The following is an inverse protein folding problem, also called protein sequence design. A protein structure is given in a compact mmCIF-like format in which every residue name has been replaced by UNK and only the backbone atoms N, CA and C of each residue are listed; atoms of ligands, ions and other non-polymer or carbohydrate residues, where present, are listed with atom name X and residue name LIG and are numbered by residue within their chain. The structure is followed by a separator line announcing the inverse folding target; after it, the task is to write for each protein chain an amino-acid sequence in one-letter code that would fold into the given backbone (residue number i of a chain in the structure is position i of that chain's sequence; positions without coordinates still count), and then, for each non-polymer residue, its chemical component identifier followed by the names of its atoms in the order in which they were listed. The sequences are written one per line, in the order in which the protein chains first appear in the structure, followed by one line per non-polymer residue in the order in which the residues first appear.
data_IF_953750350817
#
_entry.id   IF_953750350817
#
_cell.length_a   1.000
_cell.length_b   1.000
_cell.length_c   1.000
_cell.angle_alpha   90.00
_cell.angle_beta   90.00
_cell.angle_gamma   90.00
#
_symmetry.space_group_name_H-M   'P 1'
#
loop_
_entity.id
_entity.type
_entity.pdbx_description
1 polymer ?
#
# COMPACT_ATOMS: atom_id res chain seq x y z
N UNK A 1 -14.08 4.21 3.49
CA UNK A 1 -13.81 2.56 2.90
C UNK A 1 -14.61 1.72 2.56
N UNK A 2 -16.24 2.28 2.95
CA UNK A 2 -17.50 1.39 2.48
C UNK A 2 -17.29 1.56 0.47
N UNK A 3 -18.09 0.39 -0.23
CA UNK A 3 -18.55 0.59 -1.35
C UNK A 3 -19.36 1.42 -2.02
N UNK A 4 -19.39 1.85 -2.78
CA UNK A 4 -20.83 2.50 -3.48
C UNK A 4 -22.30 1.65 -3.58
N UNK A 5 -21.84 -0.02 -3.71
CA UNK A 5 -23.42 -0.65 -3.73
C UNK A 5 -23.25 -1.52 -2.45
N UNK A 6 -22.15 -1.08 -1.32
CA UNK A 6 -22.36 -1.80 -0.08
C UNK A 6 -21.87 -0.48 1.03
N UNK A 7 -22.43 0.03 1.52
CA UNK A 7 -21.38 1.13 2.35
C UNK A 7 -21.30 0.34 3.41
N UNK A 8 -20.21 1.46 3.95
CA UNK A 8 -20.24 0.99 5.84
C UNK A 8 -21.51 1.58 6.55
N UNK A 9 -22.26 0.35 7.41
CA UNK A 9 -23.48 0.97 8.22
C UNK A 9 -23.65 2.54 9.07
N UNK A 10 -24.21 3.24 8.70
CA UNK A 10 -24.12 4.41 9.71
C UNK A 10 -23.58 4.37 11.08
N UNK A 11 -22.62 4.58 11.41
CA UNK A 11 -22.13 4.72 12.84
C UNK A 11 -21.23 6.18 13.06
N UNK A 12 -20.96 5.96 14.36
CA UNK A 12 -20.57 7.19 15.21
C UNK A 12 -18.61 7.58 14.52
N UNK A 13 -18.62 6.53 14.60
CA UNK A 13 -16.94 6.51 14.10
C UNK A 13 -16.50 6.56 13.31
N UNK A 14 -15.77 7.60 12.53
CA UNK A 14 -14.98 7.50 11.18
C UNK A 14 -14.05 6.61 11.01
N UNK A 15 -13.11 6.48 12.33
CA UNK A 15 -12.16 5.45 12.27
C UNK A 15 -12.25 4.12 13.01
N UNK A 16 -12.50 3.09 12.18
CA UNK A 16 -12.50 1.70 12.23
C UNK A 16 -11.62 1.05 12.90
N UNK A 17 -11.27 -0.06 13.51
CA UNK A 17 -10.67 -0.80 14.19
C UNK A 17 -10.49 -1.89 12.53
N UNK A 18 -9.44 -2.41 12.32
CA UNK A 18 -8.74 -3.69 11.75
C UNK A 18 -9.80 -4.94 12.14
N UNK A 19 -10.08 -4.91 12.86
CA UNK A 19 -11.68 -6.33 12.86
C UNK A 19 -13.09 -5.61 12.68
N UNK A 20 -13.11 -4.80 12.30
CA UNK A 20 -14.36 -3.87 12.15
C UNK A 20 -14.21 -3.92 10.79
N UNK A 21 -13.24 -3.94 10.15
CA UNK A 21 -13.00 -3.84 8.68
C UNK A 21 -13.00 -5.08 7.88
N UNK A 22 -12.30 -6.41 8.84
CA UNK A 22 -12.17 -7.25 8.36
C UNK A 22 -14.00 -7.69 8.31
N UNK A 23 -14.51 -7.81 9.50
CA UNK A 23 -15.88 -8.17 9.51
C UNK A 23 -16.74 -7.44 8.67
N UNK A 24 -16.55 -6.13 8.00
CA UNK A 24 -16.91 -5.50 6.45
C UNK A 24 -16.88 -6.66 5.03
N UNK A 25 -15.36 -6.83 5.24
CA UNK A 25 -15.71 -7.47 4.09
C UNK A 25 -15.70 -8.82 4.02
N UNK A 26 -15.72 -9.17 5.25
CA UNK A 26 -17.02 -10.77 5.15
C UNK A 26 -17.93 -10.92 4.52
N UNK A 27 -18.85 -9.87 5.29
CA UNK A 27 -19.90 -9.67 5.08
C UNK A 27 -19.93 -9.52 3.78
N UNK A 28 -19.48 -8.43 3.28
CA UNK A 28 -19.61 -8.28 1.63
C UNK A 28 -19.19 -9.55 1.26
N UNK A 29 -18.26 -10.42 1.11
CA UNK A 29 -18.25 -11.54 0.63
C UNK A 29 -19.25 -12.46 0.80
N UNK A 30 -20.30 -12.71 1.81
CA UNK A 30 -21.23 -13.07 2.25
C UNK A 30 -22.63 -12.52 1.08
N UNK A 31 -22.75 -11.65 1.94
CA UNK A 31 -23.76 -11.12 1.10
C UNK A 31 -23.74 -11.16 -0.38
N UNK A 32 -22.21 -11.25 -1.21
CA UNK A 32 -22.61 -11.62 -2.74
C UNK A 32 -21.91 -12.51 -3.07
N UNK A 33 -22.16 -13.67 -2.28
CA UNK A 33 -21.75 -15.10 -2.01
C UNK A 33 -20.51 -15.66 -3.05
N UNK A 34 -18.95 -14.78 -2.41
CA UNK A 34 -18.11 -14.91 -3.41
C UNK A 34 -17.12 -15.64 -2.38
N UNK A 35 -17.91 -16.59 -1.62
CA UNK A 35 -16.81 -17.17 -0.81
C UNK A 35 -16.57 -18.72 -1.42
N UNK A 36 -17.57 -19.17 -2.54
CA UNK A 36 -17.91 -20.21 -3.32
C UNK A 36 -16.51 -20.21 -4.51
N UNK A 37 -16.34 -18.98 -5.29
CA UNK A 37 -14.82 -19.05 -5.86
C UNK A 37 -13.93 -18.87 -5.20
N UNK A 38 -13.61 -19.05 -4.14
CA UNK A 38 -12.49 -18.49 -2.80
C UNK A 38 -12.05 -19.44 -2.34
N UNK A 39 -10.62 -20.36 -3.12
CA UNK A 39 -9.74 -21.21 -2.65
C UNK A 39 -8.74 -20.60 -1.46
N UNK A 40 -9.22 -20.96 -0.50
CA UNK A 40 -8.39 -20.29 0.88
C UNK A 40 -7.41 -21.37 1.29
N UNK A 41 -6.05 -21.30 1.60
CA UNK A 41 -5.28 -21.89 2.15
C UNK A 41 -4.12 -22.58 0.68
N UNK A 42 -4.44 -21.73 -0.43
CA UNK A 42 -3.93 -22.12 -1.92
C UNK A 42 -3.00 -21.27 -2.11
N UNK A 43 -1.86 -22.03 -2.29
CA UNK A 43 -0.71 -20.54 -2.67
C UNK A 43 -0.50 -20.85 -3.85
N UNK A 44 -0.64 -19.61 -5.23
CA UNK A 44 -0.31 -19.51 -6.75
C UNK A 44 1.60 -19.56 -6.08
N UNK A 45 2.09 -20.61 -7.01
CA UNK A 45 3.29 -20.90 -7.19
C UNK A 45 3.97 -20.30 -8.74
N UNK A 46 3.35 -20.04 -10.10
CA UNK A 46 3.40 -19.75 -11.43
C UNK A 46 2.37 -19.54 -11.76
N UNK A 47 2.27 -17.98 -13.06
CA UNK A 47 1.71 -17.88 -13.26
C UNK A 47 2.19 -17.46 -14.77
N UNK A 48 1.80 -18.48 -16.19
CA UNK A 48 2.59 -18.06 -17.73
C UNK A 48 1.83 -18.15 -18.41
N UNK A 49 1.92 -17.51 -19.26
CA UNK A 49 0.99 -17.84 -20.93
C UNK A 49 1.12 -19.14 -21.27
N UNK A 50 0.39 -19.52 -22.16
CA UNK A 50 0.22 -20.44 -22.82
C UNK A 50 -0.78 -20.97 -23.78
N UNK A 51 -0.19 -20.61 -25.32
CA UNK A 51 -0.85 -20.23 -26.60
C UNK A 51 -1.69 -19.11 -25.72
N UNK A 52 -3.33 -19.28 -25.76
CA UNK A 52 -4.18 -17.96 -25.97
C UNK A 52 -4.94 -18.08 -24.39
N UNK A 53 -3.77 -18.53 -23.43
CA UNK A 53 -4.57 -19.04 -22.18
C UNK A 53 -3.60 -18.42 -20.80
N UNK A 54 -3.53 -18.60 -19.93
CA UNK A 54 -2.54 -18.74 -18.51
C UNK A 54 -2.88 -19.93 -17.98
N UNK A 55 -1.31 -20.73 -18.00
CA UNK A 55 -1.22 -21.71 -17.30
C UNK A 55 -0.76 -21.37 -15.80
N UNK A 56 -1.91 -21.61 -14.12
CA UNK A 56 -1.68 -21.46 -13.33
C UNK A 56 -1.13 -22.33 -13.09
N UNK A 57 -0.17 -22.59 -11.79
CA UNK A 57 -0.13 -23.45 -10.72
C UNK A 57 0.02 -23.16 -9.34
N UNK A 58 -0.65 -23.84 -9.00
CA UNK A 58 -1.29 -23.85 -7.47
C UNK A 58 -0.42 -24.73 -6.32
N UNK A 59 -0.40 -24.70 -5.19
CA UNK A 59 -0.06 -25.51 -4.09
C UNK A 59 -1.41 -25.61 -2.93
N UNK A 60 -2.29 -26.54 -2.83
CA UNK A 60 -2.93 -26.46 -1.34
C UNK A 60 -1.76 -26.46 -0.24
N UNK A 61 -1.83 -25.43 0.50
CA UNK A 61 -0.49 -25.40 1.94
C UNK A 61 -1.02 -26.66 2.90
N UNK A 62 -2.15 -27.03 2.77
CA UNK A 62 -2.53 -28.36 4.12
C UNK A 62 -1.87 -29.31 3.72
N UNK A 63 -2.81 -29.99 2.51
CA UNK A 63 -2.05 -31.08 1.68
C UNK A 63 -0.61 -31.27 0.82
N UNK A 64 -0.28 -30.23 0.54
CA UNK A 64 1.22 -30.13 -0.48
C UNK A 64 0.86 -30.67 -1.95
N UNK A 65 -0.91 -30.76 -1.82
CA UNK A 65 -1.30 -31.20 -3.68
C UNK A 65 -0.95 -30.14 -4.17
N UNK A 66 -0.44 -30.21 -5.61
CA UNK A 66 -0.20 -29.30 -6.73
C UNK A 66 -1.17 -29.27 -7.43
N UNK A 67 -1.73 -28.03 -7.94
CA UNK A 67 -2.43 -28.38 -9.26
C UNK A 67 -2.51 -27.15 -10.69
N UNK A 68 -3.02 -27.60 -11.35
CA UNK A 68 -2.34 -27.12 -12.38
C UNK A 68 -3.89 -26.42 -13.52
N UNK A 69 -4.35 -25.11 -13.83
CA UNK A 69 -5.48 -24.96 -13.99
C UNK A 69 -5.24 -24.09 -15.36
N UNK A 70 -6.01 -23.86 -16.58
CA UNK A 70 -6.01 -23.14 -17.53
C UNK A 70 -7.37 -22.15 -17.63
N UNK A 71 -6.54 -20.88 -17.45
CA UNK A 71 -7.58 -19.72 -17.36
C UNK A 71 -7.46 -18.67 -18.74
N UNK A 72 -8.37 -18.08 -19.44
CA UNK A 72 -8.56 -17.38 -19.97
C UNK A 72 -8.08 -15.97 -19.87
N UNK A 73 -8.01 -15.64 -18.85
CA UNK A 73 -7.72 -14.22 -18.12
C UNK A 73 -7.47 -14.50 -16.57
N UNK A 74 -6.45 -13.31 -16.18
CA UNK A 74 -5.54 -13.37 -14.92
C UNK A 74 -5.90 -11.48 -14.33
N UNK A 75 -6.76 -12.01 -13.19
CA UNK A 75 -6.66 -10.65 -12.47
C UNK A 75 -4.83 -10.78 -11.19
N UNK A 76 -4.09 -9.78 -10.90
CA UNK A 76 -3.25 -10.12 -9.76
C UNK A 76 -4.20 -9.04 -9.05
N UNK A 77 -3.75 -9.54 -7.56
CA UNK A 77 -4.51 -8.53 -6.80
C UNK A 77 -3.69 -9.15 -5.36
N UNK A 78 -2.29 -9.52 -5.28
CA UNK A 78 -1.20 -10.11 -4.20
C UNK A 78 -1.03 -8.94 -3.64
N UNK A 79 -1.54 -7.74 -3.74
CA UNK A 79 -0.57 -6.67 -2.82
C UNK A 79 0.53 -6.39 -2.80
N UNK A 80 0.97 -5.07 -2.33
CA UNK A 80 2.27 -4.44 -2.37
C UNK A 80 3.22 -4.04 -0.84
N UNK A 81 2.47 -4.58 0.16
CA UNK A 81 2.99 -4.11 1.42
C UNK A 81 3.66 -5.53 2.06
N UNK A 82 3.68 -6.06 1.57
CA UNK A 82 4.80 -7.52 1.92
C UNK A 82 5.94 -8.16 2.11
N UNK A 83 6.70 -7.67 0.86
CA UNK A 83 7.70 -7.61 0.62
C UNK A 83 8.68 -6.49 0.84
N UNK A 84 9.58 -6.63 2.34
CA UNK A 84 9.74 -5.72 3.03
C UNK A 84 11.11 -4.64 1.95
N UNK A 85 11.34 -3.78 2.32
CA UNK A 85 12.64 -2.63 2.10
C UNK A 85 13.79 -2.68 2.88
N UNK A 86 15.05 -3.29 3.59
CA UNK A 86 15.70 -3.74 4.37
C UNK A 86 16.72 -3.19 4.03
N UNK A 87 17.11 -1.48 4.42
CA UNK A 87 18.47 -1.25 3.82
C UNK A 87 19.69 -2.29 5.01
N UNK A 88 20.79 -2.27 4.45
CA UNK A 88 22.13 -2.37 4.85
C UNK A 88 22.47 -1.15 5.89
N UNK A 89 22.58 -1.00 7.08
CA UNK A 89 23.49 -0.07 8.21
C UNK A 89 25.12 -0.76 7.98
N UNK A 90 26.12 0.45 7.42
CA UNK A 90 27.48 0.13 7.86
C UNK A 90 27.74 -0.42 9.32
N UNK A 91 28.19 -1.74 9.70
CA UNK A 91 28.54 -1.96 10.83
C UNK A 91 27.77 -2.78 11.63
N UNK A 92 26.84 -3.15 10.60
CA UNK A 92 24.83 -3.76 11.49
C UNK A 92 25.82 -5.14 11.90
N UNK A 93 26.49 -5.99 11.06
CA UNK A 93 27.07 -7.20 11.71
C UNK A 93 27.39 -6.55 13.40
N UNK A 94 27.63 -6.21 13.95
CA UNK A 94 28.16 -5.70 15.17
C UNK A 94 27.29 -5.45 15.93
N UNK A 95 26.06 -5.55 15.69
CA UNK A 95 24.52 -5.06 16.55
C UNK A 95 24.13 -6.22 17.48
N UNK A 96 24.31 -6.59 18.54
CA UNK A 96 23.67 -7.29 19.37
C UNK A 96 22.84 -7.48 19.45
N UNK A 97 21.92 -6.57 19.58
CA UNK A 97 20.03 -6.27 19.82
C UNK A 97 19.52 -6.70 18.40
N UNK A 98 17.91 -6.41 18.31
CA UNK A 98 17.51 -7.44 17.43
C UNK A 98 17.31 -6.26 16.41
N UNK A 99 17.13 -6.80 15.07
CA UNK A 99 17.28 -5.51 13.72
C UNK A 99 15.60 -6.32 12.96
N UNK A 100 14.74 -5.45 12.57
CA UNK A 100 13.88 -6.42 11.72
C UNK A 100 13.07 -5.59 11.46
N UNK A 101 12.12 -5.75 10.31
CA UNK A 101 11.09 -4.50 9.29
C UNK A 101 10.07 -4.45 10.35
N UNK A 102 8.93 -3.54 10.20
CA UNK A 102 7.70 -3.36 10.10
C UNK A 102 7.25 -4.34 9.94
N UNK A 103 7.36 -5.19 8.74
CA UNK A 103 6.40 -5.92 8.49
C UNK A 103 6.20 -7.34 9.52
N UNK A 104 7.53 -7.48 10.40
CA UNK A 104 7.59 -8.64 11.46
C UNK A 104 6.45 -8.00 12.73
N UNK A 105 6.41 -6.82 12.53
CA UNK A 105 5.62 -6.08 14.10
C UNK A 105 3.95 -6.50 14.34
N UNK A 106 3.88 -7.10 15.64
CA UNK A 106 2.73 -7.42 15.77
C UNK A 106 1.86 -6.58 17.45
N UNK A 107 3.40 -6.63 18.01
CA UNK A 107 2.63 -6.10 19.45
C UNK A 107 3.86 -4.71 19.68
N UNK A 108 4.01 -4.04 20.97
CA UNK A 108 4.73 -3.14 21.56
C UNK A 108 5.23 -4.01 22.61
N UNK A 109 4.41 -4.37 23.13
CA UNK A 109 5.23 -5.86 24.49
C UNK A 109 5.99 -5.94 24.87
N UNK A 110 6.66 -6.33 23.24
CA UNK A 110 8.36 -7.06 23.84
C UNK A 110 9.35 -5.98 23.10
N UNK A 111 8.81 -4.77 23.44
CA UNK A 111 9.76 -3.61 23.47
C UNK A 111 9.67 -3.07 25.13
N UNK A 112 9.17 -3.20 26.01
CA UNK A 112 8.79 -3.00 27.22
C UNK A 112 10.13 -2.82 27.72
N UNK A 113 10.43 -1.54 28.60
CA UNK A 113 11.70 -1.44 29.28
C UNK A 113 12.63 -1.00 28.47
N UNK A 114 12.95 -1.05 26.78
CA UNK A 114 14.02 -1.13 25.71
C UNK A 114 14.03 0.27 25.38
N UNK A 115 15.15 -0.02 24.74
CA UNK A 115 15.83 1.83 23.91
C UNK A 115 14.73 1.27 22.59
N UNK A 116 14.40 1.84 21.61
CA UNK A 116 14.43 1.21 20.53
C UNK A 116 14.70 1.84 19.31
N UNK A 117 15.21 2.06 18.17
CA UNK A 117 15.39 2.87 17.33
C UNK A 117 14.46 2.43 16.45
N UNK A 118 13.27 3.73 15.50
CA UNK A 118 12.71 3.57 14.59
C UNK A 118 13.34 3.90 13.21
N UNK A 119 13.38 3.45 12.25
CA UNK A 119 13.97 4.19 11.30
C UNK A 119 12.87 4.43 10.09
N UNK A 120 12.82 5.32 9.37
CA UNK A 120 12.04 5.84 8.53
C UNK A 120 10.45 6.46 9.38
N UNK A 121 10.05 7.55 8.57
CA UNK A 121 8.89 8.93 8.87
C UNK A 121 7.86 8.58 7.98
N UNK A 122 7.63 7.07 7.47
CA UNK A 122 6.67 7.30 6.90
C UNK A 122 5.40 6.73 7.34
N UNK A 123 4.07 6.46 7.12
CA UNK A 123 3.11 6.07 7.80
C UNK A 123 3.18 4.87 9.00
N UNK A 124 3.67 4.08 8.51
CA UNK A 124 4.03 2.91 9.89
C UNK A 124 5.06 3.27 10.54
N UNK A 125 5.66 4.09 10.08
CA UNK A 125 7.22 4.87 11.22
C UNK A 125 6.65 5.75 12.02
N UNK A 126 5.73 6.70 11.99
CA UNK A 126 5.24 8.02 13.00
C UNK A 126 3.96 6.73 13.91
N UNK A 127 3.07 5.80 13.17
CA UNK A 127 2.21 5.25 13.96
C UNK A 127 3.17 4.27 15.05
N UNK A 128 4.20 3.44 14.62
CA UNK A 128 5.02 2.22 15.41
C UNK A 128 5.68 3.23 16.01
N UNK A 129 6.20 4.36 15.73
CA UNK A 129 6.79 5.02 17.31
C UNK A 129 5.93 5.50 18.38
N UNK A 130 4.83 5.84 17.87
CA UNK A 130 3.68 6.26 19.22
C UNK A 130 3.08 5.20 19.70
N UNK A 131 3.19 4.07 19.28
CA UNK A 131 2.96 2.64 19.55
C UNK A 131 3.59 2.19 20.66
N UNK A 132 5.12 1.93 20.16
CA UNK A 132 5.95 1.33 21.20
C UNK A 132 6.35 2.28 22.13
N UNK A 133 6.43 3.65 21.87
CA UNK A 133 6.58 4.66 23.09
C UNK A 133 5.63 4.53 24.30
N UNK A 134 4.43 3.52 23.96
CA UNK A 134 3.47 3.55 25.25
C UNK A 134 3.93 2.34 25.96
N UNK A 135 5.16 1.93 26.00
CA UNK A 135 6.25 0.64 26.55
C UNK A 135 7.36 1.09 26.99
N UNK A 136 8.22 1.38 25.85
CA UNK A 136 9.42 1.37 25.71
C UNK A 136 9.91 2.81 26.30
N UNK A 137 11.46 2.50 27.16
CA UNK A 137 11.52 3.26 27.76
C UNK A 137 12.13 4.29 27.12
N UNK A 138 12.31 4.25 26.10
CA UNK A 138 13.20 5.74 25.03
C UNK A 138 13.13 4.59 23.87
N UNK A 139 12.29 6.45 23.25
CA UNK A 139 12.13 5.82 21.48
C UNK A 139 13.15 6.88 20.64
N UNK A 140 14.09 6.60 19.02
CA UNK A 140 14.11 7.26 18.38
C UNK A 140 13.56 6.84 17.36
N UNK A 141 13.07 8.07 16.21
CA UNK A 141 12.38 8.15 15.31
C UNK A 141 13.92 8.61 14.36
N UNK A 142 14.05 7.85 13.74
CA UNK A 142 15.01 8.74 12.46
C UNK A 142 14.68 8.76 11.07
N UNK A 143 15.01 9.65 10.46
CA UNK A 143 14.38 10.04 9.21
C UNK A 143 15.35 11.46 8.08
N UNK A 144 14.98 10.98 7.21
CA UNK A 144 15.69 11.70 6.08
C UNK A 144 13.88 12.64 5.47
N UNK A 145 13.70 13.31 5.60
CA UNK A 145 12.21 13.91 5.36
C UNK A 145 12.58 15.18 5.55
N UNK A 146 12.75 15.99 4.39
CA UNK A 146 13.10 17.47 4.59
C UNK A 146 12.23 18.06 5.52
N UNK A 147 10.92 18.07 5.43
CA UNK A 147 10.00 18.65 6.51
C UNK A 147 9.78 18.53 7.81
N UNK A 148 9.79 19.39 8.58
CA UNK A 148 9.53 18.68 9.95
C UNK A 148 8.49 17.56 10.47
N UNK A 149 8.51 16.69 11.46
CA UNK A 149 7.66 16.28 12.10
C UNK A 149 6.68 17.10 12.58
N UNK A 150 5.42 17.58 12.37
CA UNK A 150 4.50 17.64 13.42
C UNK A 150 3.79 17.76 14.62
N UNK A 151 4.00 16.28 14.66
CA UNK A 151 3.43 15.65 15.84
C UNK A 151 4.34 14.95 17.14
N UNK A 152 3.23 15.86 17.94
CA UNK A 152 4.15 15.96 19.09
C UNK A 152 3.91 14.53 19.79
N UNK A 153 5.20 13.69 20.00
CA UNK A 153 5.27 12.78 20.51
C UNK A 153 5.32 12.62 22.31
N UNK A 154 5.10 11.76 22.91
CA UNK A 154 5.40 11.63 24.17
C UNK A 154 6.62 12.33 24.33
N UNK A 155 6.88 12.86 25.95
CA UNK A 155 8.82 12.93 26.00
C UNK A 155 9.52 12.17 26.10
N UNK A 156 9.74 10.11 26.11
CA UNK A 156 10.79 9.75 25.95
C UNK A 156 10.80 8.88 24.13
N UNK A 157 10.18 9.99 23.38
CA UNK A 157 10.74 9.75 22.00
C UNK A 157 11.40 11.35 21.06
N UNK A 158 12.23 10.89 20.91
CA UNK A 158 12.98 11.58 20.28
C UNK A 158 13.64 11.67 19.10
N UNK A 159 13.29 12.68 18.18
CA UNK A 159 13.51 12.30 16.65
C UNK A 159 15.19 13.07 16.01
N UNK A 160 15.30 11.95 15.17
CA UNK A 160 17.04 12.28 14.81
C UNK A 160 17.65 12.09 13.34
N UNK A 161 18.22 12.69 13.11
CA UNK A 161 18.38 12.52 11.34
C UNK A 161 18.93 11.02 11.33
N UNK A 162 19.28 10.80 9.95
CA UNK A 162 19.84 9.09 9.27
C UNK A 162 20.74 8.74 10.03
N UNK A 163 20.47 7.69 10.01
CA UNK A 163 21.92 6.74 10.54
C UNK A 163 22.92 6.55 9.72
N UNK A 164 24.21 7.03 10.31
CA UNK A 164 25.55 6.86 9.51
C UNK A 164 26.39 6.00 9.61
N UNK A 165 26.49 4.83 10.84
CA UNK A 165 26.18 3.36 11.11
C UNK A 165 26.42 3.04 12.41
N UNK A 166 26.44 1.43 12.33
CA UNK A 166 26.62 1.13 13.91
C UNK A 166 27.84 0.68 14.56
N UNK A 167 28.47 1.33 15.64
CA UNK A 167 29.49 1.61 16.11
C UNK A 167 30.10 0.31 16.72
N UNK A 168 29.62 -0.61 17.64
CA UNK A 168 29.66 -1.75 18.42
C UNK A 168 28.45 -2.12 19.33
N UNK A 169 28.31 -3.11 19.86
CA UNK A 169 27.38 -4.11 20.29
C UNK A 169 25.53 -3.46 20.21
N UNK A 170 25.75 -2.27 21.09
CA UNK A 170 24.23 -1.46 20.61
C UNK A 170 24.66 0.12 20.27
N UNK A 171 25.62 0.19 19.69
CA UNK A 171 25.88 1.82 19.74
C UNK A 171 25.63 2.18 18.51
N UNK A 172 24.64 3.08 17.87
CA UNK A 172 24.24 3.73 16.83
C UNK A 172 25.08 5.13 16.74
N UNK A 173 25.54 5.49 15.46
CA UNK A 173 25.72 6.83 15.35
C UNK A 173 25.12 7.60 14.43
N UNK A 174 25.11 8.66 14.40
CA UNK A 174 23.77 9.68 13.42
C UNK A 174 24.90 10.28 12.39
N UNK A 175 24.15 10.91 11.77
CA UNK A 175 25.04 11.85 10.51
C UNK A 175 25.23 13.26 10.98
N UNK A 176 25.14 13.69 12.38
CA UNK A 176 25.28 14.55 12.92
C UNK A 176 26.13 14.33 14.25
N UNK A 177 26.37 13.43 14.40
CA UNK A 177 28.02 12.77 15.02
C UNK A 177 27.54 12.65 16.37
N UNK A 178 25.81 12.32 16.58
CA UNK A 178 25.55 11.93 18.30
C UNK A 178 25.22 10.56 18.00
N UNK A 179 25.40 9.74 19.73
CA UNK A 179 25.65 8.29 19.30
C UNK A 179 24.56 8.37 20.18
N UNK A 180 23.87 6.93 20.12
CA UNK A 180 23.11 6.61 21.56
C UNK A 180 22.86 4.68 21.08
N UNK A 181 22.45 4.31 22.68
CA UNK A 181 22.59 3.02 22.75
C UNK A 181 21.00 2.57 22.30
N UNK A 182 20.85 1.35 21.95
CA UNK A 182 19.47 0.67 20.88
C UNK A 182 19.44 -0.72 21.27
N UNK A 183 18.28 -1.30 22.24
CA UNK A 183 18.39 -2.59 21.87
C UNK A 183 17.64 -3.37 20.84
N UNK A 184 17.27 -2.47 20.19
CA UNK A 184 16.40 -2.60 18.69
C UNK A 184 16.15 -1.76 17.76
N UNK A 185 16.58 -1.99 16.46
CA UNK A 185 16.21 -1.29 15.73
C UNK A 185 15.59 -1.76 14.31
N UNK A 186 13.54 -0.72 14.30
CA UNK A 186 13.04 -1.44 13.67
C UNK A 186 12.73 -0.61 12.46
N UNK A 187 13.20 -1.32 11.36
CA UNK A 187 12.79 -0.75 9.55
C UNK A 187 11.70 -0.38 9.78
N UNK A 188 10.91 0.76 9.00
CA UNK A 188 9.78 1.21 8.69
C UNK A 188 9.83 1.59 7.21
N UNK A 189 10.84 1.27 6.40
CA UNK A 189 11.63 1.81 5.27
C UNK A 189 11.10 1.41 4.43
N UNK A 190 9.82 0.78 3.80
CA UNK A 190 8.46 0.81 2.71
C UNK A 190 8.73 -0.96 2.37
N UNK A 191 8.10 -1.00 1.39
CA UNK A 191 8.01 -2.53 0.29
C UNK A 191 8.13 -2.70 -0.73
N UNK A 192 8.90 -3.47 -1.48
CA UNK A 192 9.08 -3.67 -2.67
C UNK A 192 7.31 -4.02 -3.31
N UNK A 193 7.17 -4.13 -4.49
CA UNK A 193 6.16 -4.28 -5.48
C UNK A 193 7.05 -5.92 -5.97
N UNK A 194 6.54 -7.39 -5.31
CA UNK A 194 7.38 -8.22 -5.60
C UNK A 194 5.92 -9.33 -6.31
N UNK A 195 6.27 -10.27 -7.32
CA UNK A 195 5.26 -11.13 -7.86
C UNK A 195 6.19 -12.49 -8.75
N UNK A 196 6.80 -13.38 -7.30
CA UNK A 196 7.75 -14.20 -6.98
C UNK A 196 6.92 -15.36 -8.08
N UNK A 197 5.69 -15.04 -8.40
CA UNK A 197 4.59 -16.41 -9.23
C UNK A 197 4.61 -16.14 -10.58
N UNK A 198 5.15 -14.85 -11.01
CA UNK A 198 4.83 -14.26 -12.31
C UNK A 198 6.45 -14.82 -13.01
N UNK A 199 6.21 -16.06 -14.38
CA UNK A 199 7.48 -16.10 -15.25
C UNK A 199 7.68 -15.38 -15.84
N UNK A 200 8.69 -15.72 -16.37
CA UNK A 200 9.82 -14.43 -17.47
C UNK A 200 8.98 -14.15 -18.46
N UNK A 201 8.14 -15.23 -18.72
CA UNK A 201 7.25 -15.07 -20.21
C UNK A 201 6.21 -14.35 -20.20
N UNK A 202 5.62 -14.17 -18.93
CA UNK A 202 4.78 -13.05 -18.65
C UNK A 202 5.25 -11.22 -19.00
N UNK A 203 6.67 -11.50 -19.41
CA UNK A 203 6.98 -10.03 -19.74
C UNK A 203 6.89 -8.81 -18.75
N UNK A 204 6.95 -8.91 -17.42
CA UNK A 204 6.64 -7.70 -16.65
C UNK A 204 8.02 -7.66 -15.91
N UNK A 205 7.87 -6.44 -15.80
CA UNK A 205 9.73 -5.43 -15.03
C UNK A 205 9.10 -4.80 -14.37
N UNK A 206 10.11 -5.01 -13.11
CA UNK A 206 10.04 -4.13 -12.08
C UNK A 206 11.09 -3.17 -11.84
N UNK A 207 11.63 -2.09 -11.82
CA UNK A 207 12.51 -1.23 -11.57
C UNK A 207 12.11 -0.52 -10.60
N UNK A 208 12.84 -0.09 -9.77
CA UNK A 208 12.60 0.84 -8.80
C UNK A 208 11.08 0.45 -8.25
N UNK A 209 10.70 -0.11 -7.90
CA UNK A 209 8.74 -0.06 -7.45
C UNK A 209 8.16 0.52 -8.75
N UNK A 210 8.72 0.62 -10.33
CA UNK A 210 8.05 0.74 -11.71
C UNK A 210 7.32 -0.32 -11.85
N UNK A 211 6.31 -0.68 -12.10
CA UNK A 211 6.19 -1.98 -12.89
C UNK A 211 5.56 -1.70 -14.61
N UNK A 212 6.13 -2.39 -15.69
CA UNK A 212 5.87 -2.15 -16.68
C UNK A 212 5.94 -3.64 -17.48
N UNK A 213 4.58 -3.46 -18.82
CA UNK A 213 4.33 -2.25 -19.50
C UNK A 213 3.29 -2.22 -18.85
N UNK A 214 2.31 -1.35 -17.97
CA UNK A 214 1.35 -1.52 -17.78
C UNK A 214 0.16 -0.04 -18.77
N UNK A 215 -0.48 -0.53 -18.66
CA UNK A 215 -1.94 0.75 -19.27
C UNK A 215 -2.38 1.25 -18.01
N UNK A 216 -2.37 2.30 -18.05
CA UNK A 216 -3.13 3.15 -16.27
C UNK A 216 -3.05 1.85 -15.61
N UNK A 217 -1.78 1.65 -15.49
CA UNK A 217 -0.86 1.38 -13.69
C UNK A 217 -1.70 -0.28 -13.54
N UNK A 218 -2.77 -0.92 -14.56
CA UNK A 218 -3.36 -1.58 -14.60
C UNK A 218 -2.92 -2.95 -15.41
N UNK A 219 -3.62 -2.11 -16.60
CA UNK A 219 -3.55 -4.02 -17.74
C UNK A 219 -2.32 -3.92 -18.77
N UNK A 220 -1.91 -5.40 -18.65
CA UNK A 220 -0.71 -5.92 -19.37
C UNK A 220 -0.88 -5.29 -20.96
N UNK A 221 -0.09 -4.42 -21.80
CA UNK A 221 0.03 -3.45 -23.26
C UNK A 221 -0.30 -4.49 -23.82
N UNK A 222 0.86 -5.70 -23.76
CA UNK A 222 0.76 -7.26 -24.98
C UNK A 222 -0.17 -7.90 -24.90
N UNK A 223 -0.37 -8.24 -23.35
CA UNK A 223 -1.13 -9.21 -22.44
C UNK A 223 -2.73 -9.00 -22.18
N UNK A 224 -3.65 -8.48 -22.89
CA UNK A 224 -4.37 -7.41 -21.88
C UNK A 224 -5.28 -8.37 -21.52
N UNK A 225 -5.49 -9.06 -21.12
CA UNK A 225 -5.94 -10.84 -20.52
C UNK A 225 -5.65 -11.06 -19.26
N UNK A 226 -4.07 -9.95 -19.15
CA UNK A 226 -3.69 -10.27 -17.66
C UNK A 226 -3.54 -8.54 -17.10
N UNK A 227 -4.40 -8.28 -16.03
CA UNK A 227 -4.60 -7.02 -15.50
C UNK A 227 -4.06 -7.23 -13.99
N UNK A 228 -3.51 -5.94 -13.26
CA UNK A 228 -3.12 -5.57 -11.67
C UNK A 228 -3.98 -4.87 -11.37
N UNK A 229 -4.82 -5.21 -10.27
CA UNK A 229 -5.89 -4.55 -8.99
C UNK A 229 -4.70 -3.99 -8.27
N UNK A 230 -4.95 -2.58 -8.13
CA UNK A 230 -4.04 -2.47 -6.91
C UNK A 230 -2.41 -1.52 -6.64
N UNK A 231 -2.26 -1.48 -7.69
CA UNK A 231 -0.96 -0.95 -8.11
C UNK A 231 -0.89 0.18 -7.15
N UNK A 232 -1.71 1.12 -7.45
CA UNK A 232 -1.44 2.89 -7.39
C UNK A 232 -1.48 3.04 -6.11
N UNK A 233 -0.73 4.01 -5.56
CA UNK A 233 -0.82 4.35 -3.88
C UNK A 233 -1.13 5.48 -3.45
N UNK A 234 -1.16 6.00 -2.30
CA UNK A 234 -1.92 7.47 -2.15
C UNK A 234 -3.12 7.46 -2.82
N UNK A 235 -4.36 6.93 -2.68
CA UNK A 235 -5.62 6.91 -3.22
C UNK A 235 -6.22 6.51 -2.18
N UNK A 236 -7.42 6.35 -2.66
CA UNK A 236 -8.66 6.32 -2.17
C UNK A 236 -9.07 4.69 -2.24
N UNK A 237 -8.68 4.05 -1.57
CA UNK A 237 -8.25 2.40 -1.60
C UNK A 237 -9.44 1.69 -2.19
N UNK A 238 -10.21 1.34 -1.07
CA UNK A 238 -11.09 0.78 -1.66
C UNK A 238 -12.21 0.75 -3.13
N UNK A 239 -12.16 2.23 -2.83
CA UNK A 239 -12.69 2.98 -4.07
C UNK A 239 -12.15 2.94 -5.44
N UNK A 240 -11.00 2.78 -5.21
CA UNK A 240 -10.37 2.50 -6.72
C UNK A 240 -9.83 1.18 -7.15
N UNK A 241 -9.91 0.27 -5.86
CA UNK A 241 -9.88 -1.38 -6.31
C UNK A 241 -11.70 -1.66 -6.87
N UNK A 242 -12.72 -1.38 -6.85
CA UNK A 242 -13.71 -0.96 -7.13
C UNK A 242 -13.93 -0.43 -8.34
N UNK A 243 -13.68 0.64 -8.98
CA UNK A 243 -13.65 1.35 -10.00
C UNK A 243 -12.51 0.37 -11.27
N UNK A 244 -11.03 0.19 -10.87
CA UNK A 244 -10.48 -0.47 -11.49
C UNK A 244 -10.60 -1.89 -11.88
N UNK A 245 -11.78 -2.67 -11.12
CA UNK A 245 -12.38 -3.75 -11.27
C UNK A 245 -13.12 -3.95 -12.25
N UNK A 246 -14.45 -3.36 -11.85
CA UNK A 246 -15.39 -2.74 -13.19
C UNK A 246 -14.73 -2.22 -14.42
N UNK A 247 -13.76 -2.04 -14.85
CA UNK A 247 -13.21 -1.03 -15.52
C UNK A 247 -12.87 -2.49 -16.67
N UNK A 248 -11.97 -2.93 -15.83
CA UNK A 248 -11.23 -4.32 -16.02
C UNK A 248 -12.56 -5.31 -16.77
N UNK A 249 -13.45 -5.54 -15.75
CA UNK A 249 -14.82 -6.46 -16.24
C UNK A 249 -15.42 -6.05 -17.43
N UNK A 250 -15.66 -4.90 -17.26
CA UNK A 250 -16.43 -4.10 -18.69
C UNK A 250 -15.44 -4.40 -20.10
N UNK A 251 -13.94 -4.64 -19.63
CA UNK A 251 -13.22 -4.81 -21.06
C UNK A 251 -13.43 -6.46 -21.37
N UNK A 252 -13.63 -7.68 -20.02
CA UNK A 252 -13.03 -8.51 -20.43
C UNK A 252 -14.59 -9.53 -21.21
N UNK A 253 -15.70 -8.32 -20.71
CA UNK A 253 -17.22 -8.90 -20.92
C UNK A 253 -17.37 -7.90 -22.40
N UNK A 254 -16.45 -7.28 -23.11
CA UNK A 254 -16.48 -7.14 -23.91
C UNK A 254 -17.60 -5.75 -23.90
N UNK A 255 -18.02 -5.08 -23.45
CA UNK A 255 -18.83 -4.17 -23.27
C UNK A 255 -18.20 -2.90 -23.18
N UNK A 256 -16.93 -2.69 -23.25
CA UNK A 256 -15.87 -2.06 -23.90
C UNK A 256 -14.56 -2.63 -24.35
N UNK A 257 -13.93 -1.52 -25.61
CA UNK A 257 -12.95 -2.11 -25.86
C UNK A 257 -11.48 -1.23 -25.97
N UNK A 258 -10.45 -1.72 -25.32
CA UNK A 258 -8.93 -0.95 -25.25
C UNK A 258 -8.38 -0.47 -26.10
N UNK A 259 -7.77 0.57 -26.77
CA UNK A 259 -7.13 1.38 -27.16
C UNK A 259 -6.70 0.53 -27.78
N UNK A 260 -5.23 0.25 -29.36
CA UNK A 260 -4.57 -0.76 -29.77
C UNK A 260 -3.15 -0.77 -29.19
N UNK A 261 -2.25 -1.33 -29.04
CA UNK A 261 -1.00 -1.46 -28.27
C UNK A 261 -0.12 -0.23 -28.38
N UNK A 262 -0.12 0.37 -29.32
CA UNK A 262 0.47 1.26 -30.02
C UNK A 262 -0.03 2.79 -29.16
N UNK A 263 -1.02 2.72 -29.32
CA UNK A 263 -2.03 4.08 -28.35
C UNK A 263 -1.88 3.76 -27.18
N UNK A 264 -1.87 2.65 -26.54
CA UNK A 264 -1.58 2.24 -25.48
C UNK A 264 -0.29 3.04 -24.71
N UNK A 265 0.87 2.26 -25.42
CA UNK A 265 1.94 3.21 -25.11
C UNK A 265 2.21 4.36 -25.26
N UNK A 266 1.66 5.13 -26.38
CA UNK A 266 1.80 6.66 -26.15
C UNK A 266 1.20 7.15 -25.18
N UNK A 267 0.05 6.79 -24.57
CA UNK A 267 -0.77 7.12 -23.70
C UNK A 267 0.13 7.17 -22.48
N UNK A 268 0.52 5.61 -22.22
CA UNK A 268 1.53 5.55 -20.55
C UNK A 268 2.93 6.21 -20.64
N UNK A 269 3.55 6.58 -21.99
CA UNK A 269 4.69 7.46 -21.58
C UNK A 269 4.56 8.73 -21.80
N UNK A 270 3.02 9.45 -22.29
CA UNK A 270 2.66 10.64 -21.87
C UNK A 270 2.64 11.06 -20.69
N UNK A 271 2.16 10.01 -19.49
CA UNK A 271 1.88 9.76 -18.30
C UNK A 271 3.27 10.02 -17.38
N UNK A 272 4.36 8.91 -17.90
CA UNK A 272 5.49 9.02 -17.33
C UNK A 272 6.17 10.41 -17.77
N UNK A 273 6.07 10.94 -18.33
CA UNK A 273 6.75 12.02 -18.91
C UNK A 273 6.27 13.23 -17.81
N UNK A 274 4.78 12.92 -17.90
CA UNK A 274 3.95 13.93 -17.09
C UNK A 274 4.34 14.33 -15.63
N UNK A 275 4.48 12.79 -15.21
CA UNK A 275 4.70 12.36 -13.79
C UNK A 275 6.39 12.85 -13.51
N UNK A 276 7.28 12.40 -14.41
CA UNK A 276 8.80 13.06 -14.16
C UNK A 276 8.85 14.38 -13.72
N UNK A 277 8.06 15.39 -15.19
CA UNK A 277 8.00 16.66 -14.82
C UNK A 277 7.30 17.67 -13.71
N UNK A 278 6.58 16.78 -13.12
CA UNK A 278 6.13 17.05 -12.17
C UNK A 278 7.36 16.85 -10.78
N UNK A 279 8.49 16.24 -10.85
CA UNK A 279 9.37 15.80 -10.56
C UNK A 279 9.82 14.41 -9.37
N UNK A 280 8.58 13.38 -9.46
CA UNK A 280 7.99 12.29 -9.13
C UNK A 280 9.29 10.80 -9.27
N UNK A 281 10.23 10.55 -8.46
CA UNK A 281 11.00 9.59 -8.37
C UNK A 281 10.56 8.22 -9.46
N UNK A 282 11.45 7.30 -9.69
CA UNK A 282 10.73 5.95 -9.99
C UNK A 282 10.07 5.14 -9.70
N UNK A 283 10.12 5.32 -8.19
CA UNK A 283 9.44 4.42 -7.37
C UNK A 283 7.86 4.77 -7.38
N UNK A 284 7.75 6.47 -7.49
CA UNK A 284 6.69 7.07 -7.08
C UNK A 284 5.92 7.37 -8.28
N UNK A 285 6.19 6.40 -9.53
CA UNK A 285 5.78 6.36 -10.59
C UNK A 285 4.03 6.20 -10.76
N UNK A 286 3.69 5.22 -9.87
CA UNK A 286 2.43 4.70 -9.53
C UNK A 286 1.58 5.26 -8.38
N UNK A 287 2.25 6.46 -7.80
CA UNK A 287 2.06 7.40 -6.86
C UNK A 287 0.88 8.23 -7.35
N UNK A 288 -0.52 8.11 -6.82
CA UNK A 288 -1.43 9.22 -7.77
C UNK A 288 -1.42 10.51 -6.60
N UNK A 289 -1.57 10.37 -5.20
CA UNK A 289 -1.38 11.98 -4.64
C UNK A 289 -2.72 12.94 -5.24
N UNK A 290 -1.95 14.25 -5.18
CA UNK A 290 -3.23 15.24 -6.00
C UNK A 290 -3.31 14.53 -7.64
N UNK A 291 -2.99 13.94 -8.43
CA UNK A 291 -3.77 13.29 -9.54
C UNK A 291 -5.16 11.99 -9.31
N UNK A 292 -4.77 11.75 -7.86
CA UNK A 292 -5.98 10.33 -7.90
C UNK A 292 -7.19 10.77 -8.36
N UNK A 293 -8.06 11.94 -8.45
CA UNK A 293 -9.39 12.63 -8.72
C UNK A 293 -9.13 12.32 -10.80
N UNK A 294 -8.68 12.71 -11.00
CA UNK A 294 -8.37 12.53 -12.33
C UNK A 294 -8.02 11.69 -13.32
N UNK A 295 -7.45 10.89 -12.19
CA UNK A 295 -6.93 9.01 -13.12
C UNK A 295 -8.62 8.09 -12.64
N UNK A 296 -9.13 8.78 -11.70
CA UNK A 296 -10.65 7.79 -11.25
C UNK A 296 -11.39 8.39 -12.37
N UNK A 297 -11.63 9.69 -12.91
CA UNK A 297 -12.59 10.34 -13.85
C UNK A 297 -12.20 9.21 -15.00
N UNK A 298 -10.84 9.29 -15.66
CA UNK A 298 -10.60 9.09 -16.73
C UNK A 298 -11.26 7.70 -16.90
N UNK A 299 -10.44 6.83 -15.75
CA UNK A 299 -11.27 5.42 -15.80
C UNK A 299 -12.57 5.27 -16.16
N UNK A 300 -13.21 6.14 -14.95
CA UNK A 300 -14.84 6.21 -15.55
C UNK A 300 -15.30 6.40 -16.92
N UNK A 301 -14.75 7.57 -17.24
CA UNK A 301 -15.41 8.24 -18.62
C UNK A 301 -14.98 6.61 -19.69
N UNK A 302 -13.60 6.76 -19.80
CA UNK A 302 -13.88 5.29 -20.52
C UNK A 302 -14.80 4.15 -20.31
N UNK A 303 -14.66 3.85 -19.47
CA UNK A 303 -15.77 2.48 -19.28
C UNK A 303 -17.18 2.67 -19.17
N UNK A 304 -17.68 4.36 -19.53
CA UNK A 304 -18.94 4.43 -19.36
C UNK A 304 -19.19 4.19 -18.14
N UNK A 305 -18.44 4.23 -16.60
CA UNK A 305 -19.36 4.24 -15.60
C UNK A 305 -19.18 5.51 -14.22
N UNK A 306 -20.11 4.98 -13.19
CA UNK A 306 -20.05 5.70 -12.14
C UNK A 306 -18.36 6.14 -11.64
N UNK A 307 -18.34 7.87 -11.79
CA UNK A 307 -17.05 7.75 -11.00
C UNK A 307 -16.71 7.72 -9.82
N UNK A 308 -15.57 7.93 -9.13
CA UNK A 308 -15.37 8.34 -7.21
C UNK A 308 -15.88 9.76 -6.98
N UNK A 309 -16.96 9.98 -6.32
CA UNK A 309 -17.83 11.12 -5.76
C UNK A 309 -16.34 11.92 -5.60
N UNK A 310 -15.95 13.36 -5.65
CA UNK A 310 -14.68 14.10 -5.25
C UNK A 310 -14.82 14.09 -3.73
N UNK A 311 -15.93 13.90 -2.92
CA UNK A 311 -15.88 14.02 -1.66
C UNK A 311 -14.88 13.10 -1.01
N UNK A 312 -15.10 12.12 -1.81
CA UNK A 312 -14.28 10.73 -1.22
C UNK A 312 -12.73 10.98 -0.98
N UNK A 313 -12.28 11.45 -1.86
CA UNK A 313 -11.00 12.29 -2.23
C UNK A 313 -10.55 13.58 -0.97
N UNK A 314 -11.26 14.60 -1.27
CA UNK A 314 -11.22 15.41 -0.13
C UNK A 314 -11.26 14.94 1.33
N UNK A 315 -12.17 14.49 1.59
CA UNK A 315 -11.74 13.20 2.65
C UNK A 315 -10.57 13.10 3.01
N UNK A 316 -10.50 12.04 2.02
CA UNK A 316 -8.88 10.77 2.21
C UNK A 316 -7.87 12.28 2.69
N UNK A 317 -7.81 13.02 1.35
CA UNK A 317 -6.64 14.31 2.00
C UNK A 317 -6.88 14.93 3.27
N UNK A 318 -8.02 15.31 3.78
CA UNK A 318 -8.06 16.25 4.98
C UNK A 318 -7.48 14.91 6.02
N UNK A 319 -7.79 13.07 6.05
CA UNK A 319 -7.62 12.76 7.29
C UNK A 319 -6.18 12.32 6.89
N UNK A 320 -5.45 12.06 5.78
CA UNK A 320 -4.19 12.29 5.84
C UNK A 320 -3.27 13.66 6.08
N UNK A 321 -3.62 14.58 6.01
CA UNK A 321 -3.53 16.18 6.33
C UNK A 321 -3.59 15.99 7.84
N UNK A 322 -4.41 15.38 8.33
CA UNK A 322 -4.79 15.41 10.00
C UNK A 322 -3.69 14.01 10.66
N UNK A 323 -3.14 13.14 9.55
CA UNK A 323 -2.44 12.13 10.68
C UNK A 323 -1.03 12.59 10.57
N UNK A 324 -0.90 13.44 9.30
CA UNK A 324 0.83 14.19 9.97
C UNK A 324 0.93 15.43 10.55
N UNK A 325 -1.31 16.43 10.86
CA UNK A 325 -0.22 17.22 11.59
C UNK A 325 -0.78 17.22 12.94
N UNK A 326 -1.58 15.95 13.09
CA UNK A 326 -1.93 15.28 14.61
C UNK A 326 -2.06 13.97 14.94
N UNK A 327 -0.77 12.67 14.61
CA UNK A 327 -1.00 11.83 14.52
C UNK A 327 -1.92 10.95 15.75
N UNK A 328 -1.86 11.77 17.07
CA UNK A 328 -2.00 11.19 18.43
C UNK A 328 -3.93 11.14 18.31
N UNK A 329 -4.54 12.35 17.68
CA UNK A 329 -6.12 12.65 18.00
C UNK A 329 -6.76 12.49 16.96
N UNK A 330 -6.00 12.30 15.48
CA UNK A 330 -6.88 12.46 14.12
C UNK A 330 -7.67 11.31 13.92
N UNK A 331 -7.68 10.33 15.09
CA UNK A 331 -8.62 9.39 14.89
C UNK A 331 -10.20 9.68 16.09
N UNK A 332 -9.97 10.63 16.96
CA UNK A 332 -11.26 11.00 17.24
C UNK A 332 -12.41 11.75 16.41
N UNK A 333 -11.60 12.11 15.11
CA UNK A 333 -12.51 12.95 14.05
C UNK A 333 -13.39 12.45 13.70
N UNK A 334 -14.38 12.33 13.85
CA UNK A 334 -15.98 11.84 13.21
C UNK A 334 -16.16 13.36 11.58
N UNK A 335 -16.35 12.16 10.65
CA UNK A 335 -16.91 12.94 9.32
C UNK A 335 -18.18 12.62 8.98
N UNK A 336 -19.24 13.18 8.58
CA UNK A 336 -20.11 13.18 7.42
C UNK A 336 -19.77 13.58 6.18
N UNK A 337 -20.10 12.68 5.38
CA UNK A 337 -21.06 13.09 4.13
C UNK A 337 -22.35 13.70 4.21
N UNK A 338 -22.23 14.68 3.21
CA UNK A 338 -23.53 15.36 3.12
C UNK A 338 -24.18 15.63 1.67
N UNK A 339 -23.03 15.14 0.78
CA UNK A 339 -23.30 15.13 -1.10
C UNK A 339 -22.05 14.48 -1.56
N UNK A 340 -22.17 14.89 -2.85
CA UNK A 340 -20.85 13.83 -3.65
C UNK A 340 -19.88 15.07 -3.54
N UNK A 341 -19.53 15.84 -3.18
CA UNK A 341 -18.75 17.26 -3.10
C UNK A 341 -18.17 17.77 -1.62
N UNK A 342 -19.40 17.51 -0.92
CA UNK A 342 -19.37 18.56 0.63
C UNK A 342 -19.49 17.16 1.53
N UNK A 343 -18.35 17.11 2.55
CA UNK A 343 -18.89 16.47 3.96
C UNK A 343 -18.70 17.81 5.11
N UNK A 344 -19.17 17.21 6.41
CA UNK A 344 -18.67 18.16 7.25
C UNK A 344 -18.08 17.37 8.59
N UNK A 345 -17.04 17.76 9.32
CA UNK A 345 -16.54 17.35 10.62
C UNK A 345 -17.74 17.28 11.50
N UNK A 346 -17.98 16.30 12.24
CA UNK A 346 -18.84 16.18 13.55
C UNK A 346 -18.15 16.64 14.45
N UNK A 347 -18.54 17.59 15.54
CA UNK A 347 -18.22 17.41 17.11
C UNK A 347 -18.67 16.51 17.67
N UNK A 348 -17.62 15.89 18.55
CA UNK A 348 -18.03 14.88 19.53
C UNK A 348 -19.12 15.53 20.63
#
# INVERSE_FOLDING_TARGET
MGYPDFPIPEQKKSYLTQAEILDFLNLYAENFGLKKYIKCNTMVMDVRPVDNQWKITCVDKPTGQIFVNLYDSVMICNGHYNDPITPSIPGQELFAGTIEHSHNYRDPERFRGQKVLVVGAGPSGLDLTLHISSVADYVVLSHRVAEPIKTQYPANVEIRPDIKRILDFDKVEFIDGTCCGFNAILFCTGYRYSFPFLHDSCEISIDDNHIQPLYKHMIHIDKPTMCFIGIPFNVCTFQMFDLQARYYCKYLNGLMSLPSAEEMRVHTQEDMENRQAKGYTKRQMHMMGPDQQSYYNELAHDANTAPIPPVLVKLRDLSVKRLYDDLVNFREDQYKILDEQNFVKVSN
#
